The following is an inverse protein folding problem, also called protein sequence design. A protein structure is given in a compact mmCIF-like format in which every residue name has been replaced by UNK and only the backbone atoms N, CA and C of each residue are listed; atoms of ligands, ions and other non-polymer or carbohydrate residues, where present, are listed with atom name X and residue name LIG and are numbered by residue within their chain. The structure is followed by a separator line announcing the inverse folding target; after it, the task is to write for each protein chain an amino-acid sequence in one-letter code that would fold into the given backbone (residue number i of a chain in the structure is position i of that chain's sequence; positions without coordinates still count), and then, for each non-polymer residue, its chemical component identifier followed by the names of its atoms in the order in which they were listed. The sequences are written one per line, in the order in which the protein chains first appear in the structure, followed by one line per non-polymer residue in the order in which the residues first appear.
data_IF_626013556648
#
_entry.id   IF_626013556648
#
_cell.length_a   1.000
_cell.length_b   1.000
_cell.length_c   1.000
_cell.angle_alpha   90.00
_cell.angle_beta   90.00
_cell.angle_gamma   90.00
#
_symmetry.space_group_name_H-M   'P 1'
#
loop_
_entity.id
_entity.type
_entity.pdbx_description
1 polymer ?
#
# COMPACT_ATOMS: atom_id res chain seq x y z
N UNK A 1 12.57 -1.09 2.35
CA UNK A 1 12.58 -0.34 0.92
C UNK A 1 14.12 -0.07 1.21
N UNK A 2 14.33 0.00 0.25
CA UNK A 2 15.76 0.77 -0.14
C UNK A 2 15.69 1.95 -0.19
N UNK A 3 16.94 2.77 0.35
CA UNK A 3 17.48 4.11 0.46
C UNK A 3 16.77 5.27 -0.01
N UNK A 4 15.11 5.86 0.66
CA UNK A 4 14.58 6.39 0.84
C UNK A 4 14.35 7.83 0.44
N UNK A 5 16.00 8.22 0.99
CA UNK A 5 16.65 9.63 0.95
C UNK A 5 17.37 9.22 -0.35
N UNK A 6 18.20 8.74 -0.88
CA UNK A 6 18.73 8.71 -2.03
C UNK A 6 17.43 8.98 -3.15
N UNK A 7 16.65 8.19 -3.32
CA UNK A 7 15.41 8.38 -4.04
C UNK A 7 14.46 9.50 -3.87
N UNK A 8 14.50 10.39 -3.33
CA UNK A 8 14.02 11.90 -2.88
C UNK A 8 12.38 11.50 -2.51
N UNK A 9 11.90 10.26 -2.22
CA UNK A 9 10.75 9.59 -1.63
C UNK A 9 10.20 10.57 -0.48
N UNK A 10 8.77 10.94 -0.39
CA UNK A 10 8.43 11.87 0.52
C UNK A 10 7.90 10.76 1.79
N UNK A 11 8.99 9.84 2.12
CA UNK A 11 8.42 8.73 3.50
C UNK A 11 8.46 9.17 4.93
N UNK A 12 8.96 10.30 5.02
CA UNK A 12 8.53 11.48 6.73
C UNK A 12 7.41 11.79 6.26
N UNK A 13 6.70 12.56 5.57
CA UNK A 13 5.54 12.93 5.35
C UNK A 13 4.62 12.01 5.39
N UNK A 14 4.84 10.67 4.25
CA UNK A 14 3.66 9.74 4.93
C UNK A 14 3.69 8.70 5.91
N UNK A 15 5.05 8.12 6.90
CA UNK A 15 5.17 8.29 8.26
C UNK A 15 4.38 9.08 9.10
N UNK A 16 4.31 10.41 8.94
CA UNK A 16 3.38 11.08 9.73
C UNK A 16 2.02 11.16 9.45
N UNK A 17 2.09 10.98 8.33
CA UNK A 17 0.77 10.48 7.67
C UNK A 17 0.35 9.21 8.36
N UNK A 18 0.59 8.27 8.59
CA UNK A 18 0.52 7.20 8.80
C UNK A 18 -0.12 6.71 10.52
N UNK A 19 1.04 7.31 11.35
CA UNK A 19 0.74 8.05 12.33
C UNK A 19 -0.43 8.22 12.94
N UNK A 20 -1.26 9.23 12.12
CA UNK A 20 -2.54 9.74 12.33
C UNK A 20 -3.65 8.79 12.56
N UNK A 21 -2.93 7.78 11.17
CA UNK A 21 -4.29 6.60 11.38
C UNK A 21 -4.08 5.54 12.45
N UNK A 22 -2.79 5.25 12.79
CA UNK A 22 -2.62 4.26 13.85
C UNK A 22 -1.22 4.27 14.47
N UNK A 23 -0.97 3.76 15.74
CA UNK A 23 0.30 3.70 16.46
C UNK A 23 0.93 2.13 15.86
N UNK A 24 -0.11 1.36 15.31
CA UNK A 24 0.42 -0.05 14.82
C UNK A 24 1.02 0.39 13.45
N UNK A 25 2.92 0.33 13.69
CA UNK A 25 3.34 0.76 12.20
C UNK A 25 4.25 -0.25 11.90
N UNK A 26 4.36 -1.01 11.12
CA UNK A 26 5.49 -2.03 10.44
C UNK A 26 5.70 -1.56 8.96
N UNK A 27 7.37 -0.96 9.52
CA UNK A 27 8.39 -0.75 8.62
C UNK A 27 9.03 -1.97 7.93
N UNK A 28 8.99 -2.30 6.69
CA UNK A 28 9.66 -3.42 5.71
C UNK A 28 10.60 -2.90 4.54
N UNK A 29 11.06 -3.79 4.30
CA UNK A 29 11.50 -3.56 3.39
C UNK A 29 13.11 -3.02 3.53
N UNK A 30 13.63 -2.53 4.52
CA UNK A 30 15.05 -1.97 5.10
C UNK A 30 15.91 -2.89 4.83
N UNK A 31 16.05 -4.10 4.61
CA UNK A 31 17.34 -5.07 4.47
C UNK A 31 17.23 -5.35 3.01
N UNK A 32 16.38 -5.18 2.33
CA UNK A 32 16.64 -5.12 0.63
C UNK A 32 18.14 -5.43 -0.09
N UNK A 33 18.22 -6.30 -0.54
CA UNK A 33 19.25 -6.72 -0.77
C UNK A 33 19.87 -5.54 -2.20
N UNK A 34 20.74 -5.53 -2.81
CA UNK A 34 21.06 -4.60 -3.67
C UNK A 34 20.24 -4.62 -5.25
N UNK A 35 20.23 -6.46 -5.42
CA UNK A 35 19.44 -6.63 -6.48
C UNK A 35 18.08 -6.99 -6.47
N UNK A 36 17.05 -5.91 -7.17
CA UNK A 36 15.64 -6.15 -6.69
C UNK A 36 15.24 -7.44 -7.35
N UNK A 37 14.58 -8.12 -6.52
CA UNK A 37 13.82 -9.14 -7.63
C UNK A 37 12.20 -9.36 -7.47
N UNK A 38 11.97 -9.47 -7.80
CA UNK A 38 10.22 -9.50 -7.96
C UNK A 38 9.60 -10.00 -6.65
N UNK A 39 10.35 -11.16 -6.69
CA UNK A 39 9.96 -12.22 -5.58
C UNK A 39 9.73 -11.93 -4.28
N UNK A 40 10.63 -11.03 -3.70
CA UNK A 40 11.03 -10.02 -2.63
C UNK A 40 10.17 -9.21 -2.12
N UNK A 41 9.37 -8.39 -3.25
CA UNK A 41 8.00 -7.87 -2.77
C UNK A 41 7.12 -8.57 -2.33
N UNK A 42 6.81 -9.74 -2.53
CA UNK A 42 5.73 -10.15 -1.94
C UNK A 42 5.98 -11.06 -0.70
N UNK A 43 7.26 -11.64 -0.51
CA UNK A 43 7.21 -11.63 0.92
C UNK A 43 7.76 -10.65 1.83
N UNK A 44 8.46 -9.40 1.16
CA UNK A 44 8.34 -8.42 2.02
C UNK A 44 6.89 -7.66 2.65
N UNK A 45 5.83 -7.81 1.48
CA UNK A 45 4.63 -7.61 1.57
C UNK A 45 3.58 -8.49 3.20
N UNK A 46 4.31 -9.70 2.80
CA UNK A 46 4.00 -11.12 3.93
C UNK A 46 4.62 -10.70 5.24
N UNK A 47 5.75 -10.46 5.13
CA UNK A 47 6.23 -9.94 6.67
C UNK A 47 5.77 -8.88 6.86
N UNK A 48 5.41 -7.87 6.90
CA UNK A 48 4.21 -6.35 7.25
C UNK A 48 2.74 -6.90 7.28
N UNK A 49 2.77 -7.65 6.55
CA UNK A 49 0.79 -8.04 7.28
C UNK A 49 1.48 -9.51 8.25
N UNK A 50 2.27 -10.29 8.53
CA UNK A 50 2.48 -11.21 9.81
C UNK A 50 2.51 -10.50 10.87
N UNK A 51 3.81 -9.44 11.09
CA UNK A 51 3.78 -8.71 11.83
C UNK A 51 3.00 -7.23 12.78
N UNK A 52 1.98 -7.08 11.85
CA UNK A 52 0.60 -6.32 12.14
C UNK A 52 0.04 -6.49 13.41
N UNK A 53 -0.75 -5.82 14.17
CA UNK A 53 -1.07 -6.51 15.00
C UNK A 53 -2.52 -6.08 15.06
N UNK A 54 -2.86 -5.33 13.88
CA UNK A 54 -4.47 -4.71 14.04
C UNK A 54 -5.19 -5.52 13.44
N UNK A 55 -7.02 -5.64 13.77
CA UNK A 55 -7.82 -5.97 12.65
C UNK A 55 -7.73 -6.07 11.44
N UNK A 56 -7.41 -5.11 10.76
CA UNK A 56 -7.70 -4.47 9.56
C UNK A 56 -5.90 -4.18 9.26
N UNK A 57 -5.31 -4.82 8.12
CA UNK A 57 -4.21 -3.99 7.51
C UNK A 57 -4.13 -3.12 6.69
N UNK A 58 -3.45 -1.99 6.61
CA UNK A 58 -3.42 -1.10 5.67
C UNK A 58 -1.88 -0.99 4.88
N UNK A 59 -1.57 -1.87 3.98
CA UNK A 59 -0.60 -1.93 2.95
C UNK A 59 -0.38 -0.79 1.82
N UNK A 60 0.56 0.01 2.60
CA UNK A 60 1.17 1.32 1.38
C UNK A 60 2.41 1.56 1.56
N UNK A 61 2.76 1.86 0.62
CA UNK A 61 4.25 2.17 0.00
C UNK A 61 4.87 3.51 0.68
N UNK A 62 5.72 4.15 0.37
CA UNK A 62 6.32 5.56 1.16
C UNK A 62 5.88 6.61 0.10
N UNK A 63 5.49 6.40 -1.03
CA UNK A 63 4.95 7.40 -2.06
C UNK A 63 3.41 7.37 -2.29
N UNK A 64 2.99 6.79 -0.86
CA UNK A 64 1.11 6.41 -0.53
C UNK A 64 0.89 7.73 0.20
N UNK A 65 -0.12 7.86 0.33
CA UNK A 65 -0.46 9.40 1.41
C UNK A 65 -2.34 9.08 1.17
N UNK A 66 -2.67 8.77 2.43
CA UNK A 66 -4.08 9.40 2.64
C UNK A 66 -4.34 10.84 2.88
N UNK A 67 -5.36 11.64 2.00
CA UNK A 67 -5.37 13.08 2.86
C UNK A 67 -6.38 12.66 4.28
N UNK A 68 -5.62 13.99 5.13
CA UNK A 68 -6.06 13.94 6.69
C UNK A 68 -8.15 13.88 6.75
N UNK A 69 -8.31 14.92 6.07
CA UNK A 69 -10.14 14.59 6.09
C UNK A 69 -10.40 13.51 5.46
N UNK A 70 -10.07 12.80 4.36
CA UNK A 70 -10.25 11.25 4.61
C UNK A 70 -10.37 10.06 5.60
N UNK A 71 -9.21 10.26 6.26
CA UNK A 71 -8.80 8.84 7.18
C UNK A 71 -10.22 8.71 8.10
N UNK A 72 -10.99 9.45 8.86
CA UNK A 72 -12.25 9.19 9.38
C UNK A 72 -13.26 8.75 8.74
N UNK A 73 -13.42 8.92 7.34
CA UNK A 73 -14.27 8.38 6.35
C UNK A 73 -14.10 6.93 6.46
N UNK A 74 -12.76 6.79 5.70
CA UNK A 74 -12.26 5.84 5.76
C UNK A 74 -12.45 4.42 6.40
N UNK A 75 -12.07 5.10 7.86
CA UNK A 75 -11.95 4.23 9.32
C UNK A 75 -13.56 3.94 9.40
N UNK A 76 -14.27 4.71 8.94
CA UNK A 76 -15.66 4.61 9.57
C UNK A 76 -16.19 3.73 8.13
N UNK A 77 -15.85 3.71 7.26
CA UNK A 77 -16.35 2.51 5.56
C UNK A 77 -15.94 1.47 5.94
N UNK A 78 -14.34 1.27 6.65
CA UNK A 78 -13.60 -0.42 6.84
C UNK A 78 -15.09 -1.07 7.79
N UNK A 79 -15.74 0.00 8.55
CA UNK A 79 -16.55 -1.00 9.47
C UNK A 79 -17.65 -0.90 8.85
N UNK A 80 -17.87 -0.66 7.62
CA UNK A 80 -19.36 -1.41 7.56
C UNK A 80 -19.34 -2.11 6.74
N UNK A 81 -18.00 -3.04 6.67
CA UNK A 81 -17.74 -4.36 5.44
C UNK A 81 -16.91 -5.27 6.64
N UNK A 82 -17.74 -5.49 7.16
CA UNK A 82 -16.79 -6.68 8.11
C UNK A 82 -16.26 -7.92 7.99
N UNK A 83 -17.09 -8.64 7.04
CA UNK A 83 -17.08 -9.89 6.35
C UNK A 83 -16.10 -9.82 4.89
N UNK A 84 -15.53 -8.36 4.33
CA UNK A 84 -15.11 -8.58 2.98
C UNK A 84 -13.60 -8.97 3.43
N UNK A 85 -12.45 -9.97 2.55
CA UNK A 85 -11.26 -9.87 2.87
C UNK A 85 -10.14 -9.12 2.54
N UNK A 86 -11.07 -8.26 1.84
CA UNK A 86 -10.04 -6.98 1.50
C UNK A 86 -10.82 -5.89 0.52
N UNK A 87 -10.06 -4.84 0.59
CA UNK A 87 -10.75 -3.68 0.15
C UNK A 87 -9.94 -2.90 -0.93
N UNK A 88 -9.81 -2.32 -1.85
CA UNK A 88 -9.60 -1.69 -2.86
C UNK A 88 -9.95 -0.33 -3.07
N UNK A 89 -9.03 0.73 -3.30
CA UNK A 89 -8.97 2.00 -3.34
C UNK A 89 -8.69 2.74 -4.38
N UNK A 90 -9.22 3.69 -4.94
CA UNK A 90 -9.08 4.60 -6.10
C UNK A 90 -7.26 5.20 -6.06
N UNK A 91 -6.42 4.70 -6.69
CA UNK A 91 -5.10 5.13 -6.72
C UNK A 91 -4.78 6.09 -7.66
N UNK A 92 -4.66 7.71 -7.26
CA UNK A 92 -4.58 8.72 -7.70
C UNK A 92 -2.96 9.34 -7.69
N UNK A 93 -2.57 8.97 -9.25
CA UNK A 93 -0.85 8.94 -9.47
C UNK A 93 -0.74 10.71 -9.96
N UNK A 94 0.23 11.66 -8.93
CA UNK A 94 0.61 12.84 -9.98
C UNK A 94 1.96 12.54 -10.50
N UNK A 95 1.66 12.41 -11.67
CA UNK A 95 2.82 13.47 -12.36
C UNK A 95 3.65 14.71 -12.70
N UNK A 96 2.59 15.68 -11.72
CA UNK A 96 2.91 17.03 -11.93
C UNK A 96 2.70 17.44 -10.69
N UNK A 97 2.99 18.63 -9.54
CA UNK A 97 2.70 19.33 -8.58
C UNK A 97 0.98 19.46 -8.49
N UNK A 98 0.36 20.01 -10.34
CA UNK A 98 -0.58 20.02 -10.02
C UNK A 98 -1.52 19.44 -10.85
N UNK A 99 -0.94 17.90 -11.81
CA UNK A 99 -1.69 16.68 -12.21
C UNK A 99 -1.68 15.40 -11.86
N UNK A 100 -2.46 15.00 -11.67
CA UNK A 100 -2.86 13.53 -11.47
C UNK A 100 -3.55 12.72 -12.66
N UNK A 101 -3.65 11.43 -12.06
CA UNK A 101 -4.33 10.20 -12.73
C UNK A 101 -5.07 9.50 -11.90
N UNK A 102 -6.49 9.04 -12.50
CA UNK A 102 -6.33 7.81 -11.67
C UNK A 102 -6.38 6.70 -12.43
N UNK A 103 -5.48 6.14 -11.81
CA UNK A 103 -4.68 5.03 -12.75
C UNK A 103 -5.21 3.61 -12.64
N UNK A 104 -5.51 3.16 -11.38
CA UNK A 104 -6.00 2.19 -10.80
C UNK A 104 -7.05 1.99 -9.33
N UNK A 105 -8.02 0.80 -9.21
CA UNK A 105 -8.36 0.95 -7.74
C UNK A 105 -6.96 0.00 -7.08
N UNK A 106 -6.39 -0.23 -6.23
CA UNK A 106 -5.32 -1.10 -5.82
C UNK A 106 -6.07 -1.47 -4.16
N UNK A 107 -5.61 -2.59 -4.05
CA UNK A 107 -6.22 -3.52 -2.65
C UNK A 107 -4.99 -3.41 -1.57
N UNK A 108 -5.26 -2.49 -1.03
CA UNK A 108 -4.03 -1.58 0.14
C UNK A 108 -4.26 -2.39 1.32
N UNK A 109 -6.13 -2.71 1.83
CA UNK A 109 -6.45 -2.51 2.78
C UNK A 109 -7.02 -4.51 2.84
N UNK A 110 -6.48 -4.65 4.16
CA UNK A 110 -6.87 -6.57 4.16
C UNK A 110 -7.38 -6.67 5.90
N UNK A 111 -8.37 -7.34 5.46
CA UNK A 111 -8.89 -8.02 7.10
C UNK A 111 -8.29 -9.15 7.62
N UNK A 112 -7.40 -8.69 8.58
CA UNK A 112 -6.91 -10.01 9.16
C UNK A 112 -7.24 -10.68 10.13
N UNK A 113 -8.31 -10.03 10.78
CA UNK A 113 -8.75 -10.75 12.30
C UNK A 113 -9.52 -11.64 11.69
N UNK A 114 -10.83 -11.62 10.78
CA UNK A 114 -11.17 -12.62 10.06
C UNK A 114 -10.19 -13.68 9.00
N UNK A 115 -9.33 -12.69 8.19
CA UNK A 115 -8.50 -14.03 6.92
C UNK A 115 -7.35 -13.75 7.31
N UNK A 116 -6.70 -15.07 8.49
CA UNK A 116 -5.16 -14.60 8.80
C UNK A 116 -4.60 -15.92 7.80
N UNK A 117 -4.92 -15.93 6.94
CA UNK A 117 -4.41 -16.75 5.87
C UNK A 117 -4.10 -16.57 4.43
N UNK A 118 -4.29 -14.87 4.36
CA UNK A 118 -3.95 -14.22 3.25
C UNK A 118 -2.23 -14.74 3.15
N UNK A 119 -1.93 -14.92 1.56
CA UNK A 119 -0.73 -14.41 1.49
C UNK A 119 -0.35 -13.64 0.36
N UNK A 120 0.43 -13.17 0.14
CA UNK A 120 1.25 -12.20 -0.60
C UNK A 120 1.63 -13.24 -2.22
N UNK A 121 1.38 -13.34 -3.05
CA UNK A 121 1.77 -14.78 -3.86
C UNK A 121 0.87 -14.43 -5.33
N UNK A 122 0.54 -13.69 -5.39
CA UNK A 122 -0.50 -13.48 -6.43
C UNK A 122 0.27 -12.41 -7.65
N UNK A 123 -0.64 -12.61 -8.95
CA UNK A 123 0.04 -11.80 -9.42
C UNK A 123 1.27 -11.92 -10.35
N UNK A 124 1.63 -11.35 -11.52
CA UNK A 124 3.15 -11.86 -12.51
C UNK A 124 4.35 -11.20 -11.61
N UNK A 125 4.05 -10.46 -10.69
CA UNK A 125 5.11 -9.94 -9.56
C UNK A 125 5.00 -11.02 -8.07
N UNK A 126 4.24 -11.55 -8.05
CA UNK A 126 4.17 -12.42 -7.21
C UNK A 126 3.48 -11.16 -5.65
N UNK A 127 3.02 -10.15 -5.96
CA UNK A 127 3.10 -9.26 -4.80
C UNK A 127 1.65 -8.91 -4.34
N UNK A 128 0.84 -9.74 -5.18
CA UNK A 128 -0.35 -9.42 -5.09
C UNK A 128 -0.87 -10.15 -3.62
N UNK A 129 -2.29 -9.79 -3.17
CA UNK A 129 -2.68 -10.70 -1.73
C UNK A 129 -3.41 -11.78 -2.63
N UNK A 130 -3.48 -12.95 -2.13
CA UNK A 130 -4.62 -14.11 -2.38
C UNK A 130 -5.13 -14.72 -1.39
N UNK A 131 -6.25 -15.16 -0.89
CA UNK A 131 -6.93 -15.53 -0.02
C UNK A 131 -6.98 -17.15 -0.62
N UNK A 132 -7.28 -18.60 -0.47
CA UNK A 132 -7.69 -19.88 -1.03
C UNK A 132 -7.34 -20.09 -2.57
N UNK A 133 -6.12 -19.03 -3.14
CA UNK A 133 -5.64 -18.93 -4.46
C UNK A 133 -6.64 -18.34 -5.45
N UNK A 134 -7.42 -17.25 -4.70
CA UNK A 134 -8.07 -16.56 -5.66
C UNK A 134 -7.57 -15.22 -5.53
N UNK A 135 -7.13 -14.59 -6.40
CA UNK A 135 -6.47 -12.70 -6.05
C UNK A 135 -7.07 -12.11 -5.49
N UNK A 136 -6.42 -11.40 -4.85
CA UNK A 136 -7.21 -10.54 -4.07
C UNK A 136 -7.20 -8.84 -4.79
N UNK A 137 -7.81 -8.42 -5.86
CA UNK A 137 -7.55 -7.29 -6.82
C UNK A 137 -9.03 -6.60 -7.30
N UNK A 138 -8.76 -5.72 -7.75
CA UNK A 138 -10.00 -5.02 -7.88
C UNK A 138 -11.20 -5.43 -8.74
N UNK A 139 -11.12 -6.59 -9.81
CA UNK A 139 -12.50 -7.38 -10.01
C UNK A 139 -12.83 -8.42 -8.44
N UNK A 140 -12.26 -8.83 -7.64
CA UNK A 140 -12.82 -9.73 -6.97
C UNK A 140 -12.64 -9.21 -5.26
N UNK A 141 -12.69 -7.72 -5.06
CA UNK A 141 -12.86 -7.04 -3.41
C UNK A 141 -13.52 -6.16 -3.67
N UNK A 142 -14.20 -5.16 -2.40
CA UNK A 142 -15.02 -4.58 -2.52
C UNK A 142 -13.74 -2.84 -2.82
N UNK A 143 -14.84 -2.06 -3.50
CA UNK A 143 -13.98 -0.63 -3.83
C UNK A 143 -14.77 0.17 -2.80
N UNK A 144 -13.95 1.09 -2.34
CA UNK A 144 -14.58 2.01 -1.33
C UNK A 144 -13.65 3.95 -1.91
N UNK A 145 -14.45 4.61 -2.22
CA UNK A 145 -14.36 6.27 -2.64
C UNK A 145 -13.33 7.06 -1.54
N UNK A 146 -12.36 6.47 -1.29
CA UNK A 146 -11.17 7.17 -0.65
C UNK A 146 -10.11 7.12 -1.45
N UNK A 147 -9.33 7.85 -1.98
CA UNK A 147 -8.14 8.22 -2.53
C UNK A 147 -7.15 8.00 -2.11
N UNK A 148 -6.33 6.85 -2.61
CA UNK A 148 -4.54 6.74 -2.08
C UNK A 148 -4.06 7.87 -3.20
N UNK A 149 -3.31 8.62 -2.86
CA UNK A 149 -2.24 9.92 -3.28
C UNK A 149 -1.14 9.19 -3.59
N UNK A 150 -0.85 8.61 -4.92
CA UNK A 150 0.51 8.26 -4.75
C UNK A 150 1.32 8.97 -5.78
N UNK A 151 2.35 9.15 -4.97
CA UNK A 151 3.67 11.01 -5.56
C UNK A 151 4.90 9.76 -5.83
N UNK A 152 4.70 8.86 -6.38
CA UNK A 152 6.17 7.85 -7.12
C UNK A 152 6.44 8.73 -8.28
N UNK A 153 7.24 9.10 -8.06
CA UNK A 153 8.05 10.13 -9.18
C UNK A 153 8.37 11.23 -9.48
N UNK A 154 6.95 11.77 -8.37
CA UNK A 154 6.66 13.51 -8.37
C UNK A 154 8.18 14.26 -8.05
N UNK A 155 8.85 13.70 -6.61
CA UNK A 155 9.65 14.20 -6.28
C UNK A 155 11.33 13.92 -6.83
N UNK A 156 10.97 12.78 -7.67
CA UNK A 156 12.53 12.40 -7.93
C UNK A 156 12.76 13.22 -9.39
N UNK A 157 14.22 13.34 -9.15
CA UNK A 157 14.90 13.96 -10.35
C UNK A 157 15.22 12.84 -11.78
N UNK A 158 15.21 13.19 -13.01
CA UNK A 158 15.18 12.62 -14.22
C UNK A 158 16.17 11.48 -13.92
N UNK A 159 17.19 11.89 -13.48
CA UNK A 159 18.32 11.37 -13.15
C UNK A 159 17.94 10.07 -12.07
N UNK A 160 17.43 10.05 -10.74
CA UNK A 160 17.04 9.42 -10.37
C UNK A 160 16.39 8.16 -10.71
N UNK A 161 14.95 9.04 -11.87
CA UNK A 161 14.31 8.17 -12.58
C UNK A 161 14.54 7.13 -13.68
N UNK A 162 15.64 7.37 -13.94
CA UNK A 162 16.43 6.71 -15.37
C UNK A 162 17.11 5.34 -14.73
N UNK A 163 17.32 5.89 -13.04
CA UNK A 163 17.86 4.63 -12.70
C UNK A 163 17.19 3.35 -11.54
N UNK A 164 15.93 3.70 -11.95
CA UNK A 164 14.85 2.82 -11.44
C UNK A 164 14.20 1.69 -12.70
#
# INVERSE_FOLDING_TARGET
MRNPEERMDPWREALECYKSITSDIVIVGQDLEQEFKWDDLGKMFQEGFDKSEGDWVINLSIDMLLHETDIDKLIKLIKLYPDEPAIALPKYKFFEPERYQIKSFETVILNKKKYKNILFNGGGDLALPTLENVVLNQSTVKHLDVPVWNYDTTFRTKEIIAQD
#
